data_IF_903118661021
#
_entry.id   IF_903118661021
#
_cell.length_a   1.000
_cell.length_b   1.000
_cell.length_c   1.000
_cell.angle_alpha   90.00
_cell.angle_beta   90.00
_cell.angle_gamma   90.00
#
_symmetry.space_group_name_H-M   'P 1'
#
loop_
_entity.id
_entity.type
_entity.pdbx_description
1 polymer ?
#
# COMPACT_ATOMS: atom_id res chain seq x y z
N UNK A 1 -12.53 2.36 -8.34
CA UNK A 1 -12.08 3.16 -6.51
C UNK A 1 -11.48 4.29 -7.20
N UNK A 2 -12.02 5.63 -7.13
CA UNK A 2 -11.14 6.53 -7.49
C UNK A 2 -10.12 6.82 -6.09
N UNK A 3 -9.40 7.25 -6.35
CA UNK A 3 -8.13 7.91 -5.14
C UNK A 3 -8.47 8.60 -4.15
N UNK A 4 -9.77 9.11 -4.21
CA UNK A 4 -10.18 10.36 -3.65
C UNK A 4 -10.73 10.04 -1.89
N UNK A 5 -11.44 8.20 -1.88
CA UNK A 5 -11.59 7.77 -0.94
C UNK A 5 -10.71 7.05 0.09
N UNK A 6 -9.31 7.39 -0.16
CA UNK A 6 -8.29 6.93 0.65
C UNK A 6 -8.26 7.80 1.74
N UNK A 7 -9.17 8.16 2.16
CA UNK A 7 -9.48 9.87 3.02
C UNK A 7 -9.16 9.46 4.78
N UNK A 8 -7.79 9.90 5.08
CA UNK A 8 -7.32 9.90 6.21
C UNK A 8 -7.14 9.26 7.82
N UNK A 9 -7.58 7.72 7.60
CA UNK A 9 -7.81 7.14 8.56
C UNK A 9 -6.85 6.06 8.29
N UNK A 10 -6.44 5.70 7.22
CA UNK A 10 -5.20 4.89 7.08
C UNK A 10 -4.12 5.51 6.93
N UNK A 11 -3.68 6.62 6.43
CA UNK A 11 -2.36 7.59 7.04
C UNK A 11 -1.81 7.62 8.46
N UNK A 12 -2.36 6.94 9.50
CA UNK A 12 -1.87 6.88 10.99
C UNK A 12 -1.41 5.27 10.76
N UNK A 13 0.13 6.18 10.87
CA UNK A 13 1.37 5.09 11.13
C UNK A 13 2.24 4.65 10.01
N UNK A 14 2.25 5.53 8.80
CA UNK A 14 2.85 5.28 7.78
C UNK A 14 4.15 6.65 7.76
N UNK A 15 5.64 6.14 7.97
CA UNK A 15 6.34 6.99 7.53
C UNK A 15 6.34 8.24 6.99
N UNK A 16 6.92 9.66 6.88
CA UNK A 16 6.58 10.55 6.12
C UNK A 16 6.33 10.33 4.54
N UNK A 17 7.27 9.92 3.90
CA UNK A 17 7.66 9.49 3.04
C UNK A 17 6.61 8.48 2.45
N UNK A 18 6.00 7.53 2.93
CA UNK A 18 5.21 6.93 2.41
C UNK A 18 3.91 7.13 2.50
N UNK A 19 3.80 8.53 3.31
CA UNK A 19 2.32 9.25 3.32
C UNK A 19 3.01 10.16 1.81
N UNK A 20 3.57 11.03 2.12
CA UNK A 20 3.70 11.64 0.79
C UNK A 20 3.88 10.92 -0.80
N UNK A 21 4.31 9.44 -1.00
CA UNK A 21 4.03 8.95 -2.17
C UNK A 21 2.39 8.64 -2.26
N UNK A 22 1.99 8.37 -1.03
CA UNK A 22 0.32 7.70 -1.20
C UNK A 22 -0.23 9.36 -1.74
N UNK A 23 -0.04 10.14 -1.31
CA UNK A 23 -1.01 11.60 -1.73
C UNK A 23 -0.29 12.02 -2.73
N UNK A 24 0.68 11.78 -3.14
CA UNK A 24 1.36 11.92 -5.04
C UNK A 24 0.51 11.03 -6.12
N UNK A 25 0.30 10.51 -5.76
CA UNK A 25 -1.26 9.37 -6.68
C UNK A 25 -2.09 10.28 -7.13
N UNK A 26 -2.55 10.93 -6.32
CA UNK A 26 -3.66 12.12 -6.38
C UNK A 26 -3.03 13.69 -8.06
N UNK A 27 -2.29 13.67 -7.65
CA UNK A 27 -1.18 14.89 -8.49
C UNK A 27 -1.19 14.37 -9.87
N UNK A 28 -1.55 15.50 -11.17
CA UNK A 28 -2.26 15.05 -12.28
C UNK A 28 -0.59 14.74 -12.94
N UNK A 29 0.38 15.31 -12.52
CA UNK A 29 1.69 14.70 -13.21
C UNK A 29 2.00 13.54 -13.08
N UNK A 30 1.61 12.74 -11.82
CA UNK A 30 1.87 11.15 -11.58
C UNK A 30 0.89 10.41 -12.13
N UNK A 31 -0.55 10.92 -12.13
CA UNK A 31 -1.66 10.38 -13.03
C UNK A 31 -1.16 10.76 -15.24
N UNK A 32 -0.63 11.51 -15.47
CA UNK A 32 -0.05 11.20 -17.07
C UNK A 32 1.05 10.60 -16.76
N UNK A 33 2.18 10.51 -16.00
CA UNK A 33 3.10 9.33 -15.88
C UNK A 33 2.79 8.12 -16.08
N UNK A 34 2.18 7.86 -15.38
CA UNK A 34 1.36 6.65 -15.21
C UNK A 34 0.52 5.94 -16.20
N UNK A 35 0.22 6.87 -16.67
CA UNK A 35 -1.12 6.88 -18.18
C UNK A 35 -0.01 6.74 -19.09
N UNK A 36 1.25 7.38 -19.26
CA UNK A 36 2.31 6.95 -20.25
C UNK A 36 2.56 5.71 -19.90
N UNK A 37 3.02 5.49 -18.86
CA UNK A 37 4.30 4.25 -18.64
C UNK A 37 2.87 2.45 -18.94
N UNK A 38 1.67 3.18 -19.04
CA UNK A 38 0.68 1.88 -19.17
C UNK A 38 0.28 1.52 -20.36
N UNK A 39 1.23 2.23 -21.40
CA UNK A 39 1.05 2.07 -23.73
C UNK A 39 2.56 0.72 -23.20
N UNK A 40 3.37 0.56 -21.93
CA UNK A 40 4.32 -0.01 -21.87
C UNK A 40 4.10 -1.20 -21.08
N UNK A 41 2.94 -1.42 -20.68
CA UNK A 41 2.14 -2.30 -19.51
C UNK A 41 3.09 -1.94 -18.19
N UNK A 42 3.78 -1.23 -17.95
CA UNK A 42 4.01 -0.91 -16.47
C UNK A 42 3.43 0.10 -15.70
N UNK A 43 3.78 0.37 -14.31
CA UNK A 43 2.77 1.14 -13.35
C UNK A 43 4.38 1.16 -12.36
N UNK A 44 3.64 2.16 -11.33
CA UNK A 44 4.73 2.41 -10.17
C UNK A 44 4.05 1.41 -9.33
N UNK A 45 5.28 1.91 -8.09
CA UNK A 45 4.69 0.92 -6.87
C UNK A 45 5.93 1.86 -5.81
N UNK A 46 5.04 1.77 -4.72
CA UNK A 46 5.39 2.56 -3.32
C UNK A 46 6.47 2.25 -2.70
N UNK A 47 7.71 2.38 -3.08
CA UNK A 47 9.17 1.27 -2.66
C UNK A 47 9.18 1.27 -0.78
N UNK A 48 8.55 0.16 -0.11
CA UNK A 48 8.76 -0.43 1.18
C UNK A 48 9.36 -1.56 1.80
N UNK A 49 9.46 -1.31 3.01
CA UNK A 49 9.75 -2.85 3.71
C UNK A 49 8.66 -2.38 4.98
N UNK A 50 8.51 -3.80 5.75
CA UNK A 50 8.17 -4.25 7.26
C UNK A 50 8.97 -4.01 7.70
N UNK A 51 8.96 -3.30 9.28
CA UNK A 51 9.39 -3.77 10.85
C UNK A 51 9.73 -5.52 10.90
N UNK A 52 10.34 -6.25 11.03
CA UNK A 52 10.11 -7.74 11.06
C UNK A 52 9.54 -7.88 12.50
N UNK A 53 9.44 -7.30 13.57
CA UNK A 53 9.05 -7.13 14.84
C UNK A 53 7.91 -6.36 15.07
N UNK A 54 7.64 -5.41 14.76
CA UNK A 54 6.23 -4.15 14.72
C UNK A 54 5.22 -4.57 13.31
N UNK A 55 5.80 -5.02 11.94
CA UNK A 55 5.00 -5.12 10.79
C UNK A 55 5.06 -3.95 10.13
N UNK A 56 5.44 -2.70 11.03
CA UNK A 56 5.31 -1.00 10.83
C UNK A 56 5.74 -0.86 9.39
N UNK A 57 5.15 -0.30 8.65
CA UNK A 57 5.74 -0.11 7.33
C UNK A 57 7.23 1.08 7.60
N UNK A 58 8.04 0.70 6.83
CA UNK A 58 9.09 1.74 6.68
C UNK A 58 9.52 1.93 5.41
N UNK A 59 10.41 2.85 5.06
CA UNK A 59 11.21 3.55 3.79
C UNK A 59 12.32 2.25 3.24
N UNK A 60 12.41 2.09 2.04
CA UNK A 60 13.27 0.61 1.47
C UNK A 60 14.54 1.20 1.66
N UNK A 61 15.04 0.09 2.26
CA UNK A 61 16.72 0.85 2.57
C UNK A 61 17.61 0.93 1.15
N UNK A 62 18.62 1.64 0.83
CA UNK A 62 19.15 2.41 -0.74
C UNK A 62 19.73 0.48 -1.01
N UNK A 63 20.27 -0.60 -0.15
CA UNK A 63 21.06 -1.33 -0.73
C UNK A 63 20.00 -2.89 -0.20
N UNK A 64 18.64 -2.12 -0.26
CA UNK A 64 17.44 -3.65 -0.12
C UNK A 64 16.73 -3.74 -1.48
N UNK A 65 16.11 -4.84 -1.89
CA UNK A 65 15.81 -5.43 -3.16
C UNK A 65 14.34 -6.24 -2.77
N UNK A 66 13.16 -6.13 -2.90
CA UNK A 66 12.32 -6.45 -3.15
C UNK A 66 12.00 -7.75 -3.84
N UNK A 67 12.28 -9.11 -3.31
CA UNK A 67 12.57 -10.36 -4.43
C UNK A 67 11.39 -10.91 -3.90
N UNK A 68 10.82 -11.46 -5.54
CA UNK A 68 9.52 -12.66 -5.28
C UNK A 68 10.61 -13.82 -5.41
N UNK A 69 9.93 -15.02 -4.22
CA UNK A 69 10.16 -15.94 -4.22
C UNK A 69 9.71 -17.34 -3.66
N UNK A 70 9.46 -18.10 -4.84
CA UNK A 70 8.62 -19.69 -4.59
C UNK A 70 6.90 -19.16 -4.48
N UNK A 71 6.31 -17.77 -5.00
CA UNK A 71 5.25 -17.66 -5.34
C UNK A 71 4.64 -17.24 -4.21
N UNK A 72 5.63 -16.26 -3.23
CA UNK A 72 4.99 -15.67 -2.39
C UNK A 72 4.45 -14.63 -2.40
N UNK A 73 3.45 -14.22 -2.85
CA UNK A 73 2.56 -13.38 -3.25
C UNK A 73 0.70 -13.77 -3.26
N UNK A 74 -0.02 -13.72 -2.61
CA UNK A 74 -1.35 -13.79 -2.80
C UNK A 74 -2.63 -13.26 -4.27
N UNK A 75 -3.36 -13.38 -4.73
CA UNK A 75 -3.59 -12.95 -5.96
C UNK A 75 -5.17 -13.15 -5.72
N UNK A 76 -5.97 -12.40 -5.44
CA UNK A 76 -7.32 -11.71 -4.58
C UNK A 76 -7.96 -11.06 -5.60
N UNK A 77 -9.52 -11.59 -5.97
CA UNK A 77 -10.52 -9.93 -6.68
C UNK A 77 -10.34 -8.47 -6.28
N UNK A 78 -10.03 -7.85 -6.96
CA UNK A 78 -9.95 -6.40 -6.95
C UNK A 78 -11.25 -5.85 -5.94
N UNK A 79 -12.14 -5.96 -6.60
CA UNK A 79 -13.66 -5.63 -5.50
C UNK A 79 -13.46 -5.95 -4.28
N UNK A 80 -13.04 -7.34 -3.94
CA UNK A 80 -12.61 -7.74 -2.24
C UNK A 80 -11.91 -6.60 -1.82
N UNK A 81 -10.55 -6.56 -2.23
CA UNK A 81 -9.67 -5.78 -1.77
C UNK A 81 -10.00 -4.24 -1.60
N UNK A 82 -10.67 -3.88 -2.28
CA UNK A 82 -11.08 -2.55 -2.77
C UNK A 82 -12.06 -2.35 -1.50
N UNK A 83 -13.21 -2.94 -1.18
CA UNK A 83 -13.67 -2.88 0.00
C UNK A 83 -13.31 -3.18 1.40
N UNK A 84 -12.41 -3.36 1.61
CA UNK A 84 -11.43 -3.40 2.57
C UNK A 84 -10.46 -2.83 3.16
N UNK A 85 -10.65 -1.05 2.69
CA UNK A 85 -9.76 0.34 3.46
C UNK A 85 -9.10 0.21 4.23
N UNK A 86 -9.78 -0.54 5.60
CA UNK A 86 -9.17 -0.55 6.70
C UNK A 86 -8.29 -1.94 6.97
N UNK A 87 -7.87 -2.66 5.79
CA UNK A 87 -7.19 -3.81 6.00
C UNK A 87 -6.30 -4.02 4.82
N UNK A 88 -6.35 -3.12 3.92
CA UNK A 88 -5.07 -3.25 2.88
C UNK A 88 -4.94 -1.93 2.48
N UNK A 89 -3.52 -1.59 2.37
CA UNK A 89 -3.05 -0.35 1.81
C UNK A 89 -2.78 -0.14 0.61
N UNK A 90 -3.34 0.21 -0.63
CA UNK A 90 -2.58 0.37 -2.45
C UNK A 90 -1.23 0.80 -2.11
N UNK A 91 0.32 -0.16 -2.50
CA UNK A 91 1.08 0.12 -2.77
C UNK A 91 1.47 0.23 -4.20
N UNK A 92 0.80 -0.32 -5.05
CA UNK A 92 1.22 -0.21 -6.54
C UNK A 92 0.30 -0.16 -7.10
N UNK A 93 0.39 0.46 -8.69
CA UNK A 93 -0.10 1.26 -9.33
C UNK A 93 -0.49 1.13 -11.00
N UNK A 94 -1.22 0.95 -11.45
CA UNK A 94 -1.37 0.70 -13.13
C UNK A 94 -2.44 1.66 -13.69
N UNK A 95 -2.64 2.39 -14.36
CA UNK A 95 -2.89 3.19 -15.46
C UNK A 95 -4.50 1.95 -15.93
N UNK A 96 -5.28 2.09 -15.65
CA UNK A 96 -6.65 1.45 -16.14
C UNK A 96 -7.90 2.09 -16.30
N UNK A 97 -8.77 1.73 -17.36
CA UNK A 97 -10.44 2.49 -17.31
C UNK A 97 -10.45 3.68 -16.81
N UNK A 98 -8.71 5.01 -17.58
CA UNK A 98 -8.78 6.29 -17.13
C UNK A 98 -8.49 6.64 -16.35
N UNK A 99 -8.07 5.71 -15.14
CA UNK A 99 -7.51 6.48 -13.92
C UNK A 99 -6.49 5.13 -13.40
N UNK A 100 -5.63 5.72 -12.06
CA UNK A 100 -4.70 5.10 -10.89
C UNK A 100 -5.92 4.73 -10.70
N UNK A 101 -5.45 3.06 -11.05
CA UNK A 101 -6.36 1.61 -10.62
C UNK A 101 -4.72 1.02 -9.29
N UNK A 102 -5.30 0.58 -8.45
CA UNK A 102 -4.21 0.00 -7.36
C UNK A 102 -4.12 -1.63 -8.03
N UNK A 103 -3.25 -2.27 -7.88
CA UNK A 103 -2.81 -3.63 -8.88
C UNK A 103 -2.46 -4.59 -7.75
N UNK A 104 -1.18 -3.93 -6.52
CA UNK A 104 -1.02 -4.27 -5.28
C UNK A 104 -0.94 -4.10 -4.02
N UNK A 105 -1.54 -4.08 -3.18
CA UNK A 105 -1.56 -3.41 -1.88
C UNK A 105 -0.61 -4.80 -0.64
N UNK A 106 -0.89 -3.66 0.53
CA UNK A 106 -0.47 -4.48 1.89
C UNK A 106 -1.70 -4.76 2.80
N UNK A 107 -1.11 -5.93 3.37
CA UNK A 107 -2.37 -6.12 4.69
C UNK A 107 -1.79 -5.22 5.82
N UNK A 108 -2.63 -4.61 6.12
CA UNK A 108 -2.68 -3.75 7.58
C UNK A 108 -2.97 -4.10 8.48
N UNK A 109 -2.51 -4.52 9.75
CA UNK A 109 -3.41 -5.40 10.82
C UNK A 109 -3.97 -4.29 11.52
N UNK A 110 -4.79 -4.41 11.92
CA UNK A 110 -5.48 -3.35 13.58
C UNK A 110 -5.31 -4.24 14.86
N UNK A 111 -4.99 -3.66 15.80
CA UNK A 111 -4.81 -4.26 17.18
C UNK A 111 -6.33 -3.92 17.09
N UNK A 112 -7.10 -4.64 17.27
CA UNK A 112 -8.22 -4.85 18.38
C UNK A 112 -8.16 -4.79 19.59
N UNK A 113 -7.84 -2.99 20.15
CA UNK A 113 -7.96 -2.65 21.60
C UNK A 113 -9.47 -2.74 21.93
N UNK A 114 -9.57 -3.27 22.99
CA UNK A 114 -10.76 -3.19 23.99
C UNK A 114 -10.34 -1.72 24.40
N UNK A 115 -11.12 -0.87 24.47
CA UNK A 115 -11.34 0.36 25.29
C UNK A 115 -10.45 1.44 24.77
N UNK A 116 -10.83 2.64 24.60
CA UNK A 116 -10.31 4.55 24.56
C UNK A 116 -8.89 4.30 25.28
N UNK A 117 -8.18 3.94 24.45
CA UNK A 117 -6.68 4.93 24.46
C UNK A 117 -5.56 4.24 24.16
N UNK A 118 -5.07 5.55 23.07
CA UNK A 118 -4.16 6.04 21.94
C UNK A 118 -3.13 4.45 21.72
N UNK A 119 -3.27 3.70 20.41
CA UNK A 119 -2.40 2.48 20.51
C UNK A 119 -1.77 2.21 18.91
N UNK A 120 -0.41 2.19 19.19
CA UNK A 120 0.39 2.04 18.40
C UNK A 120 0.32 0.72 17.23
N UNK A 121 0.01 0.59 15.94
CA UNK A 121 -0.16 -0.31 15.09
C UNK A 121 1.30 -1.37 14.81
N UNK A 122 0.71 -2.53 15.19
CA UNK A 122 1.72 -3.83 15.13
C UNK A 122 1.16 -4.94 14.69
N UNK A 123 1.88 -5.62 13.75
CA UNK A 123 1.69 -7.04 13.10
C UNK A 123 1.84 -8.39 13.76
N UNK A 124 1.18 -9.64 13.54
CA UNK A 124 1.19 -11.21 13.63
C UNK A 124 2.50 -11.40 13.52
N UNK A 125 3.09 -12.28 14.44
CA UNK A 125 4.43 -13.77 13.93
C UNK A 125 3.19 -14.52 13.79
N UNK A 126 3.91 -15.45 12.93
CA UNK A 126 3.97 -16.97 12.50
C UNK A 126 4.23 -17.76 13.57
N UNK A 127 3.84 -18.95 14.71
CA UNK A 127 4.03 -19.66 15.54
C UNK A 127 4.74 -20.90 14.12
N UNK A 128 6.11 -21.23 14.53
CA UNK A 128 6.65 -22.45 13.98
C UNK A 128 5.93 -23.69 13.19
#
# INVERSE_FOLDING_TARGET
>A
MTVANVSQGSARGLPQALRTAQAAMLLPEVQEMLCRLSEYKLGIFMPHIHDERTGEFQPLPDNVMQVESGLKVSFQPTEEIANQTERFLPVGWYWHAGASTPVTACEMVREEGQGDTERYVKHKMTVS
#
